data_IF_802347093903
#
_entry.id   IF_802347093903
#
_cell.length_a   1.000
_cell.length_b   1.000
_cell.length_c   1.000
_cell.angle_alpha   90.00
_cell.angle_beta   90.00
_cell.angle_gamma   90.00
#
_symmetry.space_group_name_H-M   'P 1'
#
loop_
_entity.id
_entity.type
_entity.pdbx_description
1 polymer ?
#
# COMPACT_ATOMS: atom_id res chain seq x y z
N UNK A 1 21.21 14.06 49.98
CA UNK A 1 21.25 13.27 49.10
C UNK A 1 20.18 13.33 47.59
N UNK A 2 20.57 13.61 46.68
CA UNK A 2 20.03 13.87 45.25
C UNK A 2 20.18 12.87 44.26
N UNK A 3 20.10 11.73 44.64
CA UNK A 3 20.13 10.45 44.19
C UNK A 3 18.93 9.95 42.68
N UNK A 4 18.07 10.77 42.78
CA UNK A 4 17.14 10.23 42.23
C UNK A 4 17.15 10.57 40.22
N UNK A 5 17.66 11.92 40.12
CA UNK A 5 17.52 12.34 38.84
C UNK A 5 18.51 11.47 37.45
N UNK A 6 19.81 11.49 38.39
CA UNK A 6 21.12 11.06 38.10
C UNK A 6 21.23 9.83 37.60
N UNK A 7 20.69 8.59 38.46
CA UNK A 7 20.22 7.43 38.42
C UNK A 7 19.20 7.12 37.55
N UNK A 8 18.39 7.16 37.07
CA UNK A 8 17.31 7.30 36.28
C UNK A 8 18.16 7.61 34.98
N UNK A 9 18.71 9.02 34.75
CA UNK A 9 19.38 9.68 33.29
C UNK A 9 20.41 8.54 33.23
N UNK A 10 21.21 8.02 33.55
CA UNK A 10 21.96 7.01 33.72
C UNK A 10 21.41 5.23 33.35
N UNK A 11 20.55 5.39 33.43
CA UNK A 11 19.16 4.17 32.63
C UNK A 11 18.80 4.03 31.72
N UNK A 12 18.93 5.53 30.93
CA UNK A 12 17.89 6.13 30.17
C UNK A 12 19.26 6.21 28.52
N UNK A 13 20.50 6.73 29.34
CA UNK A 13 21.05 7.25 28.43
C UNK A 13 22.38 5.78 28.25
N UNK A 14 21.90 4.95 28.56
CA UNK A 14 22.82 3.52 28.81
C UNK A 14 24.31 3.39 29.05
N UNK A 15 24.65 4.21 30.66
CA UNK A 15 25.59 4.02 30.70
C UNK A 15 25.88 3.33 32.05
N UNK A 16 24.71 2.34 32.33
CA UNK A 16 24.50 1.62 33.20
C UNK A 16 24.31 0.13 31.94
N UNK A 17 25.24 -0.75 31.86
CA UNK A 17 24.95 -1.73 30.42
C UNK A 17 24.35 -3.25 30.82
N UNK A 18 22.78 -2.77 31.55
CA UNK A 18 22.60 -4.00 31.17
C UNK A 18 21.67 -4.54 30.32
N UNK A 19 21.57 -5.23 29.08
CA UNK A 19 20.91 -6.14 28.10
C UNK A 19 19.20 -6.09 28.12
N UNK A 20 19.36 -6.83 29.15
CA UNK A 20 18.15 -7.26 29.62
C UNK A 20 16.88 -6.24 30.06
N UNK A 21 17.37 -4.77 29.89
CA UNK A 21 16.52 -3.52 30.20
C UNK A 21 16.54 -2.72 28.87
N UNK A 22 17.53 -3.47 27.97
CA UNK A 22 17.65 -2.16 26.53
C UNK A 22 16.42 -2.66 25.50
N UNK A 23 15.92 -3.53 25.29
CA UNK A 23 14.69 -4.33 24.73
C UNK A 23 13.83 -3.58 24.89
N UNK A 24 13.37 -3.71 26.84
CA UNK A 24 12.34 -3.40 27.11
C UNK A 24 11.90 -2.26 26.90
N UNK A 25 12.99 -0.77 27.51
CA UNK A 25 12.56 -0.02 27.15
C UNK A 25 12.81 0.71 25.28
N UNK A 26 13.46 0.17 25.04
CA UNK A 26 13.67 0.00 23.24
C UNK A 26 11.56 -0.32 22.49
N UNK A 27 11.20 -1.12 23.27
CA UNK A 27 9.63 -1.50 22.95
C UNK A 27 8.83 -0.46 22.95
N UNK A 28 9.10 0.06 24.56
CA UNK A 28 7.95 1.31 25.06
C UNK A 28 8.40 2.75 24.08
N UNK A 29 9.73 2.22 23.68
CA UNK A 29 9.56 4.12 22.41
C UNK A 29 9.71 3.03 20.63
N UNK A 30 8.59 1.65 20.90
CA UNK A 30 8.34 1.79 19.22
C UNK A 30 7.10 2.70 19.53
N UNK A 31 6.89 3.43 18.53
CA UNK A 31 5.95 4.29 18.94
C UNK A 31 4.55 3.75 18.53
N UNK A 32 3.99 4.32 19.94
CA UNK A 32 2.54 4.06 20.36
C UNK A 32 1.85 4.57 19.25
N UNK A 33 0.96 3.88 18.49
CA UNK A 33 0.41 3.95 17.54
C UNK A 33 -0.24 5.23 17.69
N UNK A 34 0.49 6.51 16.72
CA UNK A 34 0.28 7.58 16.69
C UNK A 34 -1.15 7.38 15.77
N UNK A 35 -2.06 8.50 15.73
CA UNK A 35 -3.20 8.33 14.88
C UNK A 35 -2.48 8.35 13.69
N UNK A 36 -1.29 9.40 13.32
CA UNK A 36 -0.70 9.24 11.82
C UNK A 36 -0.04 8.18 11.66
N UNK A 37 0.19 7.51 12.57
CA UNK A 37 0.63 6.16 11.96
C UNK A 37 -0.16 4.92 11.51
N UNK A 38 -1.37 5.18 11.94
CA UNK A 38 -2.51 3.95 11.71
C UNK A 38 -2.73 4.76 10.34
N UNK A 39 -3.34 6.05 9.84
CA UNK A 39 -3.53 6.56 8.80
C UNK A 39 -2.37 6.41 7.61
N UNK A 40 -1.41 6.34 7.90
CA UNK A 40 0.18 5.83 7.03
C UNK A 40 -0.38 4.35 6.65
N UNK A 41 -0.56 3.40 7.43
CA UNK A 41 -0.84 2.12 7.05
C UNK A 41 -2.15 1.64 6.01
N UNK A 42 -2.88 2.89 6.12
CA UNK A 42 -4.49 2.34 5.96
C UNK A 42 -3.96 2.56 4.24
N UNK A 43 -3.62 3.74 3.72
CA UNK A 43 -3.60 4.40 2.38
C UNK A 43 -2.59 3.62 1.47
N UNK A 44 -2.12 2.70 1.46
CA UNK A 44 -1.08 1.51 1.22
C UNK A 44 -2.32 0.55 0.56
N UNK A 45 -3.12 -0.10 1.75
CA UNK A 45 -3.77 -1.24 1.68
C UNK A 45 -4.84 -0.80 0.81
N UNK A 46 -5.11 0.47 0.65
CA UNK A 46 -6.46 1.00 -0.09
C UNK A 46 -6.03 0.67 -1.64
N UNK A 47 -4.92 1.25 -1.66
CA UNK A 47 -4.15 1.63 -3.13
C UNK A 47 -3.66 -0.02 -3.72
N UNK A 48 -3.43 -1.10 -3.26
CA UNK A 48 -3.22 -1.89 -3.14
C UNK A 48 -3.83 -2.74 -3.28
N UNK A 49 -5.04 -3.30 -2.96
CA UNK A 49 -6.42 -3.75 -2.96
C UNK A 49 -6.90 -3.01 -4.31
N UNK A 50 -7.02 -1.52 -4.01
CA UNK A 50 -7.66 -1.03 -5.71
C UNK A 50 -6.84 -1.33 -7.15
N UNK A 51 -5.48 -1.26 -7.24
CA UNK A 51 -5.11 -2.25 -8.13
C UNK A 51 -5.04 -3.61 -8.36
N UNK A 52 -5.81 -4.59 -7.37
CA UNK A 52 -5.38 -5.43 -8.01
C UNK A 52 -7.40 -5.58 -7.96
N UNK A 53 -8.14 -5.02 -7.87
CA UNK A 53 -9.51 -5.07 -8.28
C UNK A 53 -9.79 -4.22 -9.06
N UNK A 54 -9.90 -3.22 -9.31
CA UNK A 54 -9.27 -2.49 -10.74
C UNK A 54 -8.12 -3.37 -12.22
N UNK A 55 -7.34 -4.22 -11.97
CA UNK A 55 -6.75 -4.84 -12.52
C UNK A 55 -7.30 -5.92 -13.33
N UNK A 56 -7.89 -6.72 -12.15
CA UNK A 56 -8.96 -7.56 -13.14
C UNK A 56 -10.56 -7.25 -13.60
N UNK A 57 -11.02 -6.08 -13.12
CA UNK A 57 -12.11 -5.52 -13.94
C UNK A 57 -11.93 -4.74 -15.35
N UNK A 58 -10.74 -4.36 -15.23
CA UNK A 58 -10.62 -4.21 -16.54
C UNK A 58 -9.93 -5.33 -17.42
N UNK A 59 -9.43 -6.20 -17.00
CA UNK A 59 -9.42 -7.76 -17.52
C UNK A 59 -10.71 -7.80 -17.94
N UNK A 60 -11.47 -8.50 -17.34
CA UNK A 60 -12.76 -8.44 -18.05
C UNK A 60 -13.76 -7.77 -18.87
N UNK A 61 -13.61 -6.50 -18.64
CA UNK A 61 -14.20 -5.29 -19.60
C UNK A 61 -13.57 -5.30 -20.68
N UNK A 62 -11.96 -5.89 -20.74
CA UNK A 62 -11.52 -6.22 -22.10
C UNK A 62 -11.78 -7.27 -22.80
N UNK A 63 -12.22 -8.68 -22.01
CA UNK A 63 -12.70 -9.70 -22.62
C UNK A 63 -14.16 -9.62 -23.27
N UNK A 64 -14.97 -8.82 -22.43
CA UNK A 64 -16.61 -8.32 -22.73
C UNK A 64 -16.72 -7.68 -23.97
N UNK A 65 -15.72 -6.73 -23.82
CA UNK A 65 -15.53 -5.58 -25.24
C UNK A 65 -14.98 -6.75 -26.57
N UNK A 66 -13.86 -7.24 -26.26
CA UNK A 66 -13.67 -8.14 -27.41
C UNK A 66 -14.58 -9.11 -27.91
N UNK A 67 -15.30 -9.62 -27.02
CA UNK A 67 -16.48 -10.80 -27.41
C UNK A 67 -17.33 -9.84 -28.46
N UNK A 68 -17.64 -8.66 -27.85
CA UNK A 68 -18.91 -7.73 -28.32
C UNK A 68 -18.41 -7.19 -29.86
N UNK A 69 -16.93 -6.97 -29.69
CA UNK A 69 -16.80 -6.64 -31.17
C UNK A 69 -16.73 -7.55 -32.21
N UNK A 70 -16.42 -8.40 -32.24
CA UNK A 70 -15.99 -9.73 -32.76
C UNK A 70 -17.96 -10.22 -32.95
N UNK A 71 -18.60 -9.78 -32.08
CA UNK A 71 -19.94 -10.64 -32.51
C UNK A 71 -20.78 -9.33 -33.41
N UNK A 72 -20.88 -8.26 -33.36
CA UNK A 72 -21.08 -6.72 -33.81
C UNK A 72 -21.10 -6.96 -35.27
N UNK A 73 -19.96 -8.10 -35.98
CA UNK A 73 -20.51 -8.02 -37.42
C UNK A 73 -20.16 -6.88 -38.38
N UNK A 74 -21.44 -6.73 -38.87
CA UNK A 74 -22.17 -5.34 -39.40
C UNK A 74 -22.33 -4.72 -39.22
N UNK A 75 -23.27 -4.95 -37.81
CA UNK A 75 -24.00 -3.33 -36.96
C UNK A 75 -22.87 -2.55 -36.41
N UNK A 76 -22.77 -1.21 -37.51
CA UNK A 76 -21.83 0.03 -36.65
C UNK A 76 -21.79 0.13 -35.33
N UNK A 77 -23.71 0.40 -35.04
CA UNK A 77 -23.42 0.86 -33.42
C UNK A 77 -23.31 -0.27 -32.81
N UNK A 78 -23.51 -1.40 -33.03
CA UNK A 78 -22.98 -2.30 -31.85
C UNK A 78 -21.18 -2.58 -31.81
N UNK A 79 -20.16 -2.06 -33.04
CA UNK A 79 -18.92 -1.64 -33.54
C UNK A 79 -18.17 -1.13 -33.15
N UNK A 80 -19.31 0.29 -32.91
CA UNK A 80 -19.01 1.63 -31.88
C UNK A 80 -19.09 1.76 -30.53
N UNK A 81 -19.98 0.77 -29.66
CA UNK A 81 -19.87 0.62 -28.37
C UNK A 81 -18.69 -0.28 -28.04
N UNK A 82 -18.80 -1.88 -28.79
CA UNK A 82 -17.50 -2.62 -28.85
C UNK A 82 -16.20 -1.71 -28.21
N UNK A 83 -15.87 -0.68 -29.55
CA UNK A 83 -14.76 -0.12 -29.75
C UNK A 83 -14.45 0.94 -28.35
N UNK A 84 -15.14 1.59 -27.58
CA UNK A 84 -15.37 2.64 -26.90
C UNK A 84 -15.33 1.54 -25.42
N UNK A 85 -16.17 0.55 -25.64
CA UNK A 85 -15.48 0.11 -23.76
C UNK A 85 -13.97 -0.69 -24.30
N UNK A 86 -13.74 -1.13 -25.23
CA UNK A 86 -12.46 -1.78 -25.22
C UNK A 86 -10.97 -0.36 -24.72
N UNK A 87 -11.82 0.67 -25.80
CA UNK A 87 -10.93 1.88 -25.07
C UNK A 87 -10.62 1.96 -23.70
N UNK A 88 -11.85 1.90 -23.30
CA UNK A 88 -12.33 2.52 -21.86
C UNK A 88 -11.38 1.57 -20.62
N UNK A 89 -11.48 0.41 -21.40
CA UNK A 89 -10.69 -0.46 -20.21
C UNK A 89 -9.09 -0.33 -20.75
N UNK A 90 -8.50 -0.45 -22.21
CA UNK A 90 -7.24 -0.14 -21.89
C UNK A 90 -6.50 1.41 -21.51
N UNK A 91 -7.51 2.54 -21.43
CA UNK A 91 -7.71 3.52 -20.74
C UNK A 91 -7.54 3.31 -19.16
N UNK A 92 -8.26 2.58 -18.32
CA UNK A 92 -8.26 2.12 -17.31
C UNK A 92 -6.88 1.05 -16.96
N UNK A 93 -6.83 0.36 -17.34
CA UNK A 93 -5.38 -0.27 -17.22
C UNK A 93 -3.84 0.76 -17.72
N UNK A 94 -3.74 1.32 -18.45
CA UNK A 94 -3.10 2.58 -18.34
C UNK A 94 -2.63 3.66 -17.06
N UNK A 95 -4.19 4.06 -16.72
CA UNK A 95 -4.05 4.35 -15.55
C UNK A 95 -3.57 3.47 -14.07
N UNK A 96 -3.54 2.71 -14.24
CA UNK A 96 -3.44 1.93 -13.00
C UNK A 96 -1.63 1.53 -13.28
N UNK A 97 -1.19 0.98 -14.54
CA UNK A 97 0.09 1.06 -14.78
C UNK A 97 0.78 2.06 -14.43
N UNK A 98 0.22 3.53 -14.40
CA UNK A 98 0.98 4.42 -14.12
C UNK A 98 0.63 5.21 -12.64
N UNK A 99 -0.38 4.57 -11.70
CA UNK A 99 -0.16 4.42 -11.05
C UNK A 99 0.99 3.81 -9.91
N UNK A 100 1.31 2.42 -10.59
CA UNK A 100 2.21 1.47 -10.03
C UNK A 100 3.22 2.13 -10.48
N UNK A 101 3.59 2.85 -11.78
CA UNK A 101 5.01 3.24 -11.86
C UNK A 101 5.37 4.19 -10.78
N UNK A 102 4.36 5.50 -10.44
CA UNK A 102 4.62 6.46 -9.53
C UNK A 102 4.90 5.80 -7.95
N UNK A 103 4.60 4.63 -7.57
CA UNK A 103 4.72 4.23 -6.63
C UNK A 103 6.20 3.34 -6.52
N UNK A 104 6.61 3.40 -7.42
CA UNK A 104 7.65 1.72 -7.50
C UNK A 104 8.97 3.39 -7.80
N UNK A 105 8.64 4.36 -8.59
CA UNK A 105 9.35 5.79 -7.99
C UNK A 105 9.47 6.13 -7.05
N UNK A 106 8.37 6.27 -6.14
CA UNK A 106 8.44 6.53 -4.80
C UNK A 106 9.33 5.87 -3.58
N UNK A 107 8.98 4.51 -3.81
CA UNK A 107 9.43 3.64 -3.15
C UNK A 107 11.49 3.60 -3.40
N UNK A 108 11.53 3.62 -4.83
CA UNK A 108 13.47 3.99 -4.85
C UNK A 108 13.65 5.10 -4.61
N UNK A 109 12.98 6.41 -4.62
CA UNK A 109 13.63 7.82 -4.02
C UNK A 109 13.19 7.94 -2.31
N UNK A 110 12.43 6.85 -1.93
CA UNK A 110 12.27 7.16 -0.21
C UNK A 110 12.97 6.21 0.32
N UNK A 111 12.98 4.97 -0.44
CA UNK A 111 13.34 3.42 0.76
C UNK A 111 12.96 3.09 1.45
N UNK A 112 11.83 2.96 1.02
CA UNK A 112 10.45 2.55 2.14
C UNK A 112 9.76 1.51 1.18
N UNK A 113 8.92 -0.04 1.79
CA UNK A 113 8.18 -0.29 1.17
C UNK A 113 6.89 0.44 1.38
N UNK A 114 6.44 0.62 0.27
CA UNK A 114 5.33 1.37 0.57
C UNK A 114 3.86 0.61 0.09
N UNK A 115 4.17 -0.68 -1.10
CA UNK A 115 3.14 -1.42 -1.27
C UNK A 115 3.16 -2.70 -0.39
N UNK A 116 4.54 -2.98 0.96
CA UNK A 116 4.14 -4.07 1.37
C UNK A 116 3.03 -3.93 2.45
N UNK A 117 2.14 -4.69 2.50
CA UNK A 117 1.10 -5.12 3.10
C UNK A 117 1.31 -5.85 4.31
N UNK A 118 2.15 -5.47 5.37
CA UNK A 118 1.98 -6.13 6.29
C UNK A 118 1.02 -6.29 7.65
N UNK A 119 0.26 -7.76 6.83
CA UNK A 119 -0.65 -8.58 7.95
C UNK A 119 -0.41 -8.54 9.26
N UNK A 120 1.03 -9.00 9.36
CA UNK A 120 1.38 -9.84 10.78
C UNK A 120 1.11 -9.46 11.72
N UNK A 121 1.06 -7.63 11.95
CA UNK A 121 0.00 -7.31 13.36
C UNK A 121 -1.38 -7.64 13.69
N UNK A 122 -2.08 -7.67 12.61
CA UNK A 122 -3.79 -8.07 12.95
C UNK A 122 -4.33 -9.62 13.12
N UNK A 123 -3.05 -10.73 13.09
CA UNK A 123 -3.11 -12.06 13.37
C UNK A 123 -2.86 -12.93 14.43
N UNK A 124 -2.68 -11.63 15.90
CA UNK A 124 -2.28 -12.31 17.01
C UNK A 124 -2.99 -11.04 17.91
N UNK A 125 -3.76 -11.06 18.60
CA UNK A 125 -4.15 -11.21 19.89
C UNK A 125 -5.15 -12.17 20.34
#
# INVERSE_FOLDING_TARGET
>A
MTLNSKFLASLINGQIGNPVFRNELMNLQKPTASPTAFFAKMIPVFITIGLIIGSVLAFFMLIQGGISWITAGSDKAGLEGAQKRISNALIGLAVLFSAFAIFALLEKIFGIDLLSLDLTPLLIR
#
